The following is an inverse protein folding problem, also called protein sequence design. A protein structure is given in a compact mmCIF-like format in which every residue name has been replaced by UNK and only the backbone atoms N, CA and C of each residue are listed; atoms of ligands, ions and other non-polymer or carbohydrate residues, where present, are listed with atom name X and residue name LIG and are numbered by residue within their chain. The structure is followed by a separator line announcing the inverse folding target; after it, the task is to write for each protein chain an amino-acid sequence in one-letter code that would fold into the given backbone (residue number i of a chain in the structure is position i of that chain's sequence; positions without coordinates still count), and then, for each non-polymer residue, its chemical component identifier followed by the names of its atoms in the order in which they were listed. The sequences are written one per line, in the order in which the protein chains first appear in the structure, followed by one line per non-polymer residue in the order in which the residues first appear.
data_IF_092186735558
#
_entry.id   IF_092186735558
#
_cell.length_a   1.000
_cell.length_b   1.000
_cell.length_c   1.000
_cell.angle_alpha   90.00
_cell.angle_beta   90.00
_cell.angle_gamma   90.00
#
_symmetry.space_group_name_H-M   'P 1'
#
loop_
_entity.id
_entity.type
_entity.pdbx_description
1 polymer ?
#
# COMPACT_ATOMS: atom_id res chain seq x y z
N UNK A 1 4.50 -17.89 -3.72
CA UNK A 1 5.57 -17.64 -4.39
C UNK A 1 5.34 -16.19 -4.23
N UNK A 2 5.31 -15.37 -3.32
CA UNK A 2 4.99 -13.71 -3.19
C UNK A 2 6.16 -13.00 -4.26
N UNK A 3 5.26 -12.82 -5.31
CA UNK A 3 4.79 -11.72 -6.25
C UNK A 3 5.40 -10.67 -5.94
N UNK A 4 6.29 -10.30 -5.04
CA UNK A 4 7.11 -8.58 -4.76
C UNK A 4 7.59 -8.20 -5.65
N UNK A 5 7.48 -6.91 -6.31
CA UNK A 5 8.42 -6.36 -6.43
C UNK A 5 8.89 -5.31 -5.75
N UNK A 6 10.14 -5.22 -5.37
CA UNK A 6 10.77 -5.35 -4.02
C UNK A 6 11.28 -3.84 -4.57
N UNK A 7 10.87 -2.79 -3.45
CA UNK A 7 11.48 -1.23 -3.64
C UNK A 7 13.09 -1.29 -3.50
N UNK A 8 14.11 -1.02 -4.32
CA UNK A 8 15.23 -0.97 -4.04
C UNK A 8 16.06 -0.13 -3.23
N UNK A 9 16.54 -0.35 -2.01
CA UNK A 9 17.29 0.06 -1.42
C UNK A 9 17.71 1.99 -1.46
N UNK A 10 18.04 1.86 -2.88
CA UNK A 10 18.83 2.87 -3.24
C UNK A 10 17.58 4.02 -3.82
N UNK A 11 16.00 3.52 -3.97
CA UNK A 11 15.05 4.14 -4.17
C UNK A 11 14.02 4.79 -2.70
N UNK A 12 14.48 4.53 -1.52
CA UNK A 12 13.79 4.51 -0.18
C UNK A 12 14.09 6.06 -0.12
N UNK A 13 15.28 6.50 -0.14
CA UNK A 13 15.07 7.87 0.08
C UNK A 13 14.95 8.66 -0.94
N UNK A 14 15.36 8.45 -1.91
CA UNK A 14 14.34 9.86 -3.05
C UNK A 14 12.90 9.86 -2.82
N UNK A 15 12.38 7.93 -2.45
CA UNK A 15 10.74 8.53 -2.33
C UNK A 15 10.01 9.10 -0.95
N UNK A 16 11.28 8.87 0.12
CA UNK A 16 10.45 9.05 1.19
C UNK A 16 11.25 10.63 1.74
N UNK A 17 12.01 11.08 0.83
CA UNK A 17 12.19 12.71 0.53
C UNK A 17 11.13 13.38 0.01
N UNK A 18 10.74 12.77 -1.21
CA UNK A 18 9.47 13.30 -2.28
C UNK A 18 8.03 13.80 -0.89
N UNK A 19 8.03 12.33 -0.17
CA UNK A 19 7.01 12.74 1.12
C UNK A 19 6.95 13.77 2.24
N UNK A 20 8.28 13.54 2.44
CA UNK A 20 8.46 14.65 3.04
C UNK A 20 8.50 16.05 2.79
N UNK A 21 8.84 16.23 1.82
CA UNK A 21 8.91 17.18 1.08
C UNK A 21 7.38 18.24 1.17
N UNK A 22 6.22 16.96 0.66
CA UNK A 22 4.90 17.10 0.68
C UNK A 22 4.62 17.58 2.28
N UNK A 23 4.62 17.11 3.67
CA UNK A 23 4.66 17.63 4.85
C UNK A 23 4.22 16.77 5.54
N UNK A 24 5.02 15.42 5.74
CA UNK A 24 4.86 14.33 6.41
C UNK A 24 5.71 14.53 7.99
N UNK A 25 5.39 14.01 8.43
CA UNK A 25 5.38 13.64 10.04
C UNK A 25 6.88 13.12 9.85
N UNK A 26 7.47 12.86 9.68
CA UNK A 26 9.03 11.93 9.26
C UNK A 26 9.78 12.02 8.33
N UNK A 27 10.89 11.71 7.87
CA UNK A 27 11.66 11.62 6.94
C UNK A 27 12.04 9.93 6.51
N UNK A 28 11.46 9.07 6.73
CA UNK A 28 11.26 7.39 7.07
C UNK A 28 10.18 7.06 6.70
N UNK A 29 9.61 7.73 6.33
CA UNK A 29 8.17 7.32 5.34
C UNK A 29 8.38 7.36 3.85
N UNK A 30 8.06 5.90 2.94
CA UNK A 30 8.75 5.96 2.13
C UNK A 30 7.12 5.54 1.13
N UNK A 31 6.25 4.89 1.41
CA UNK A 31 5.15 4.81 1.15
C UNK A 31 3.72 5.12 1.75
N UNK A 32 2.25 5.03 0.79
CA UNK A 32 1.27 4.45 1.29
C UNK A 32 0.72 3.26 1.53
N UNK A 33 0.16 2.48 2.32
CA UNK A 33 -0.29 1.65 2.70
C UNK A 33 -1.61 1.43 2.87
N UNK A 34 -2.79 1.04 2.10
CA UNK A 34 -4.01 0.56 2.18
C UNK A 34 -4.63 -0.37 1.90
N UNK A 35 -6.01 -0.84 2.02
CA UNK A 35 -6.63 -2.20 1.75
C UNK A 35 -7.26 -2.11 0.63
N UNK A 36 -7.00 -3.57 -0.57
CA UNK A 36 -7.88 -3.41 -1.32
C UNK A 36 -9.08 -4.54 -1.20
N UNK A 37 -9.68 -4.10 -1.62
CA UNK A 37 -11.14 -5.84 -2.04
C UNK A 37 -10.99 -5.96 -3.36
N UNK A 38 -10.88 -7.57 -3.03
CA UNK A 38 -11.20 -8.50 -4.84
C UNK A 38 -12.89 -8.99 -4.81
N UNK A 39 -13.79 -8.42 -4.85
CA UNK A 39 -14.87 -9.50 -5.29
C UNK A 39 -15.15 -10.81 -5.26
N UNK A 40 -15.34 -11.42 -4.92
CA UNK A 40 -15.43 -12.84 -5.53
C UNK A 40 -16.80 -13.58 -5.33
N UNK A 41 -17.43 -14.52 -6.12
CA UNK A 41 -18.32 -15.38 -5.64
C UNK A 41 -18.73 -15.83 -4.37
N UNK A 42 -19.88 -15.92 -3.84
CA UNK A 42 -19.99 -16.47 -2.57
C UNK A 42 -19.50 -17.63 -2.17
N UNK A 43 -18.64 -18.12 -1.53
CA UNK A 43 -18.06 -19.17 -1.09
C UNK A 43 -18.63 -20.54 -0.96
N UNK A 44 -18.77 -21.98 -1.28
CA UNK A 44 -19.37 -22.75 -1.22
C UNK A 44 -19.09 -23.07 0.32
N UNK A 45 -18.38 -23.31 1.33
CA UNK A 45 -18.09 -23.71 2.41
C UNK A 45 -18.86 -22.76 3.35
N UNK A 46 -19.36 -23.47 4.56
CA UNK A 46 -20.15 -22.93 5.80
C UNK A 46 -20.42 -21.60 6.00
N UNK A 47 -20.92 -21.62 6.95
CA UNK A 47 -21.27 -20.37 7.33
C UNK A 47 -20.32 -19.19 8.06
N UNK A 48 -19.20 -20.03 8.25
CA UNK A 48 -18.11 -19.35 9.32
C UNK A 48 -17.52 -19.06 8.14
N UNK A 49 -17.07 -19.79 6.93
CA UNK A 49 -15.67 -19.25 5.53
C UNK A 49 -17.03 -18.15 5.22
N UNK A 50 -18.35 -18.26 4.78
CA UNK A 50 -18.58 -17.11 4.28
C UNK A 50 -18.93 -15.61 5.39
N UNK A 51 -18.98 -16.03 6.64
CA UNK A 51 -19.23 -14.61 7.30
C UNK A 51 -17.45 -14.15 7.11
N UNK A 52 -16.49 -15.14 7.01
CA UNK A 52 -15.14 -14.45 7.18
C UNK A 52 -14.61 -13.26 5.46
N UNK A 53 -15.68 -13.77 4.72
CA UNK A 53 -15.33 -12.94 3.39
C UNK A 53 -16.12 -12.11 2.73
N UNK A 54 -17.05 -11.79 4.20
CA UNK A 54 -18.54 -10.89 3.69
C UNK A 54 -18.14 -9.54 3.97
N UNK A 55 -18.10 -8.84 3.16
CA UNK A 55 -17.91 -7.34 3.25
C UNK A 55 -19.22 -6.99 3.45
N UNK A 56 -19.98 -6.30 4.98
CA UNK A 56 -21.34 -6.39 5.31
C UNK A 56 -21.63 -4.47 4.94
N UNK A 57 -20.80 -3.47 4.32
CA UNK A 57 -20.91 -2.61 3.75
C UNK A 57 -20.74 -2.40 2.28
N UNK A 58 -20.88 -3.47 1.77
CA UNK A 58 -21.07 -3.05 -0.04
C UNK A 58 -21.92 -4.90 0.14
N UNK A 59 -22.21 -5.36 0.64
CA UNK A 59 -23.06 -6.64 0.70
C UNK A 59 -22.47 -7.79 -0.60
N UNK A 60 -21.11 -7.89 -0.44
CA UNK A 60 -21.07 -9.20 -1.55
C UNK A 60 -19.27 -9.51 -0.33
N UNK A 61 -18.89 -10.36 -1.09
CA UNK A 61 -17.97 -11.21 -0.85
C UNK A 61 -16.48 -11.11 -1.38
N UNK A 62 -15.89 -10.43 -0.88
CA UNK A 62 -14.30 -10.20 -0.87
C UNK A 62 -13.24 -11.06 -0.42
N UNK A 63 -12.13 -10.84 -1.18
CA UNK A 63 -10.94 -11.13 -0.51
C UNK A 63 -9.95 -9.31 -0.41
N UNK A 64 -9.67 -9.45 1.13
CA UNK A 64 -9.15 -8.59 1.37
C UNK A 64 -7.15 -8.41 0.99
N UNK A 65 -6.81 -7.88 0.59
CA UNK A 65 -5.01 -7.34 0.15
C UNK A 65 -4.89 -6.48 0.85
N UNK A 66 -3.51 -6.20 1.27
CA UNK A 66 -3.38 -4.96 1.10
C UNK A 66 -2.06 -4.35 0.48
N UNK A 67 -1.37 -3.67 -0.07
CA UNK A 67 -0.31 -3.41 -0.81
C UNK A 67 0.35 -1.69 -0.45
N UNK A 68 1.63 -1.62 -0.69
CA UNK A 68 2.13 -0.11 -0.76
C UNK A 68 2.26 -0.13 -2.09
N UNK A 69 1.77 1.31 -1.93
CA UNK A 69 2.43 2.53 -2.92
C UNK A 69 3.07 3.40 -2.90
N UNK A 70 4.13 3.66 -3.55
CA UNK A 70 5.50 4.57 -3.58
C UNK A 70 5.25 5.61 -4.36
N UNK A 71 5.52 6.95 -3.80
CA UNK A 71 5.56 8.18 -4.63
C UNK A 71 5.58 8.48 -6.24
N UNK A 72 6.58 7.54 -6.16
CA UNK A 72 6.86 7.53 -8.08
C UNK A 72 5.60 6.53 -8.65
N UNK A 73 5.00 6.02 -7.66
CA UNK A 73 3.40 5.57 -8.44
C UNK A 73 3.61 3.74 -8.84
N UNK A 74 5.01 3.48 -8.43
CA UNK A 74 5.08 1.60 -8.05
C UNK A 74 3.69 1.12 -6.59
N UNK A 75 3.29 0.25 -7.35
CA UNK A 75 2.50 -0.59 -6.41
C UNK A 75 3.08 -1.72 -6.33
N UNK A 76 3.50 -2.01 -4.95
CA UNK A 76 4.22 -3.11 -4.59
C UNK A 76 3.87 -3.55 -3.87
N UNK A 77 4.09 -5.05 -3.15
CA UNK A 77 3.55 -6.03 -1.96
C UNK A 77 2.53 -6.12 -1.76
N UNK A 78 1.25 -6.84 -2.74
CA UNK A 78 0.61 -7.55 -2.55
C UNK A 78 0.59 -8.22 -1.09
N UNK A 79 0.11 -8.64 0.00
CA UNK A 79 -0.19 -9.16 0.93
C UNK A 79 -1.33 -9.52 1.56
N UNK A 80 -1.91 -10.83 1.48
CA UNK A 80 -3.32 -11.17 1.48
C UNK A 80 -2.95 -12.32 1.02
N UNK A 81 -4.36 -13.12 0.63
CA UNK A 81 -5.31 -12.84 1.06
C UNK A 81 -6.22 -12.92 2.54
N UNK A 82 -6.03 -11.59 3.25
CA UNK A 82 -6.62 -11.70 5.17
C UNK A 82 -8.10 -12.15 4.63
N UNK A 83 -8.42 -13.22 6.11
CA UNK A 83 -9.16 -13.60 6.56
C UNK A 83 -10.52 -12.88 7.49
N UNK A 84 -9.41 -12.15 8.54
CA UNK A 84 -9.98 -11.00 9.24
C UNK A 84 -10.63 -9.42 8.73
N UNK A 85 -11.22 -9.70 9.76
CA UNK A 85 -11.94 -7.78 9.72
C UNK A 85 -11.02 -6.69 10.01
N UNK A 86 -10.40 -6.91 10.97
CA UNK A 86 -9.67 -6.26 11.37
C UNK A 86 -8.97 -5.25 10.66
N UNK A 87 -9.08 -4.20 10.95
CA UNK A 87 -8.11 -3.16 9.77
C UNK A 87 -6.64 -3.29 10.68
N UNK A 88 -6.22 -4.30 11.09
CA UNK A 88 -5.07 -4.46 11.50
C UNK A 88 -3.98 -4.37 10.28
N UNK A 89 -3.52 -3.08 9.80
CA UNK A 89 -2.26 -3.34 8.95
C UNK A 89 -1.04 -4.24 9.61
N UNK A 90 -0.59 -4.99 8.21
CA UNK A 90 0.59 -6.16 8.88
C UNK A 90 1.54 -5.35 8.39
N UNK A 91 1.99 -3.96 8.90
CA UNK A 91 3.69 -3.22 8.28
C UNK A 91 4.79 -4.07 8.71
N UNK A 92 4.80 -4.93 9.66
CA UNK A 92 5.99 -5.39 10.08
C UNK A 92 6.23 -6.40 9.22
N UNK A 93 4.96 -7.56 8.20
CA UNK A 93 5.11 -8.09 7.25
C UNK A 93 5.67 -7.36 5.66
N UNK A 94 5.46 -5.94 5.58
CA UNK A 94 6.06 -5.38 4.51
C UNK A 94 7.68 -4.87 4.87
N UNK A 95 7.99 -4.75 5.99
CA UNK A 95 9.41 -4.30 6.49
C UNK A 95 10.41 -5.25 6.66
N UNK A 96 9.69 -6.34 6.33
CA UNK A 96 10.73 -7.59 6.60
C UNK A 96 11.38 -7.98 4.95
N UNK A 97 10.25 -7.29 3.70
CA UNK A 97 10.48 -7.01 2.72
C UNK A 97 11.57 -6.55 1.75
N UNK A 98 11.47 -4.92 3.23
CA UNK A 98 12.47 -3.78 2.48
C UNK A 98 13.89 -4.52 3.56
N UNK A 99 14.90 -4.58 2.78
CA UNK A 99 16.57 -4.63 3.75
C UNK A 99 17.13 -3.51 4.44
N UNK A 100 18.14 -4.25 5.10
CA UNK A 100 17.74 -3.52 6.59
C UNK A 100 18.60 -2.30 6.09
N UNK A 101 18.10 -0.98 6.95
CA UNK A 101 17.94 0.15 6.83
C UNK A 101 18.34 0.84 8.18
N UNK A 102 19.69 1.91 8.43
CA UNK A 102 19.64 2.48 9.07
C UNK A 102 19.43 2.82 10.24
N UNK A 103 17.66 3.46 9.50
CA UNK A 103 16.79 3.86 10.15
C UNK A 103 15.26 2.96 10.17
N UNK A 104 14.25 2.52 10.76
CA UNK A 104 12.99 1.92 10.94
C UNK A 104 12.39 2.45 9.70
N UNK A 105 12.63 2.26 8.04
CA UNK A 105 11.14 2.82 7.33
C UNK A 105 9.88 2.47 7.99
N UNK A 106 8.48 3.00 7.38
CA UNK A 106 7.56 3.55 8.20
C UNK A 106 6.79 4.09 6.79
N UNK A 107 5.13 3.53 7.14
CA UNK A 107 3.96 3.66 5.78
C UNK A 107 2.75 4.95 6.70
N UNK A 108 2.17 5.44 5.42
CA UNK A 108 1.15 6.24 5.99
C UNK A 108 0.25 4.82 5.73
N UNK A 109 -0.31 5.14 6.20
CA UNK A 109 -1.90 4.27 6.20
C UNK A 109 -2.94 5.53 6.17
N UNK A 110 -3.79 4.98 5.88
CA UNK A 110 -5.65 5.07 5.77
C UNK A 110 -5.73 5.76 7.25
N UNK A 111 -6.74 7.04 7.54
CA UNK A 111 -6.72 7.08 9.28
C UNK A 111 -7.68 5.90 10.07
N UNK A 112 -8.06 5.39 9.35
CA UNK A 112 -8.95 4.08 9.97
C UNK A 112 -7.66 3.40 10.29
N UNK A 113 -6.52 2.83 10.05
CA UNK A 113 -5.26 2.17 10.97
C UNK A 113 -5.19 2.81 12.16
N UNK A 114 -4.54 1.65 13.15
CA UNK A 114 -3.88 2.06 14.44
C UNK A 114 -2.55 2.78 14.02
N UNK A 115 -2.39 3.91 14.53
CA UNK A 115 -1.04 4.58 14.45
C UNK A 115 -0.50 3.32 15.26
N UNK A 116 0.95 3.14 14.48
CA UNK A 116 2.20 2.49 15.05
C UNK A 116 3.67 3.24 15.39
N UNK A 117 4.94 1.81 15.48
CA UNK A 117 6.07 2.64 15.65
C UNK A 117 6.12 2.87 14.02
N UNK A 118 5.87 1.95 13.11
CA UNK A 118 6.29 1.98 11.83
C UNK A 118 5.12 2.37 11.15
N UNK A 119 3.98 2.78 10.85
CA UNK A 119 2.54 2.97 10.77
C UNK A 119 2.18 4.66 11.47
N UNK A 120 2.05 5.63 10.20
CA UNK A 120 1.40 7.17 10.86
C UNK A 120 0.32 7.03 9.98
N UNK A 121 -0.93 8.09 10.60
CA UNK A 121 -1.44 8.73 10.09
C UNK A 121 -1.49 9.30 8.90
N UNK A 122 -2.33 9.58 7.67
CA UNK A 122 -1.55 10.60 7.12
C UNK A 122 -1.52 12.11 7.53
N UNK A 123 -0.68 13.28 7.05
CA UNK A 123 -0.64 14.63 7.51
C UNK A 123 -2.07 15.28 6.09
N UNK A 124 -1.85 16.42 6.81
CA UNK A 124 -3.07 17.19 6.28
C UNK A 124 -3.15 17.52 4.71
N UNK A 125 -4.22 17.56 4.16
CA UNK A 125 -3.94 18.36 2.60
C UNK A 125 -3.73 17.04 1.53
N UNK A 126 -3.20 15.60 1.97
CA UNK A 126 -3.35 14.54 1.33
C UNK A 126 -4.74 13.92 0.93
N UNK A 127 -4.94 14.15 -0.47
CA UNK A 127 -5.73 13.91 -0.91
C UNK A 127 -6.39 12.43 -0.63
N UNK A 128 -7.62 11.76 -0.13
CA UNK A 128 -7.96 10.56 0.26
C UNK A 128 -7.78 9.96 -1.38
N UNK A 129 -8.11 10.38 -2.72
CA UNK A 129 -7.71 9.97 -4.23
C UNK A 129 -6.17 9.24 -3.82
N UNK A 130 -5.05 9.77 -3.63
CA UNK A 130 -4.22 9.24 -3.19
C UNK A 130 -3.71 7.97 -2.72
N UNK A 131 -4.43 7.53 -1.46
CA UNK A 131 -4.76 6.51 -0.80
C UNK A 131 -5.80 5.67 -1.51
N UNK A 132 -6.75 5.84 -1.91
CA UNK A 132 -7.64 5.26 -3.20
C UNK A 132 -7.31 5.03 -4.81
N UNK A 133 -5.75 5.22 -4.69
CA UNK A 133 -5.39 5.21 -6.35
C UNK A 133 -4.90 3.53 -6.09
N UNK A 134 -4.58 3.10 -5.30
CA UNK A 134 -4.07 1.05 -5.03
C UNK A 134 -4.86 0.36 -6.16
N UNK A 135 -6.45 1.45 -6.08
CA UNK A 135 -7.24 0.56 -7.12
C UNK A 135 -7.47 1.50 -8.78
N UNK A 136 -7.60 2.49 -8.45
CA UNK A 136 -7.41 3.26 -9.70
C UNK A 136 -6.32 3.56 -10.87
N UNK A 137 -5.72 2.67 -11.03
CA UNK A 137 -4.72 3.28 -12.13
C UNK A 137 -5.76 2.85 -13.20
N UNK A 138 -6.97 2.08 -13.28
CA UNK A 138 -7.50 1.81 -14.38
C UNK A 138 -8.55 2.85 -14.72
N UNK A 139 -8.71 3.68 -13.52
CA UNK A 139 -9.73 5.62 -14.43
C UNK A 139 -8.76 6.35 -14.59
N UNK A 140 -9.27 6.29 -16.17
CA UNK A 140 -8.81 7.22 -17.25
C UNK A 140 -8.52 8.50 -17.08
N UNK A 141 -8.69 9.10 -15.95
CA UNK A 141 -9.11 10.48 -15.05
C UNK A 141 -8.42 11.31 -13.83
N UNK A 142 -7.63 10.37 -13.40
CA UNK A 142 -6.51 10.93 -12.55
C UNK A 142 -5.37 10.96 -12.53
N UNK A 143 -4.55 12.26 -12.18
CA UNK A 143 -3.35 12.42 -12.04
C UNK A 143 -2.41 11.30 -11.54
N UNK A 144 -1.34 10.70 -12.10
CA UNK A 144 -0.31 9.93 -11.63
C UNK A 144 -0.08 10.38 -10.16
N UNK A 145 0.23 9.38 -9.16
CA UNK A 145 0.92 9.64 -7.92
C UNK A 145 1.80 10.44 -8.58
N UNK A 146 2.91 9.70 -9.33
CA UNK A 146 4.33 10.62 -9.80
C UNK A 146 4.05 11.96 -9.75
N UNK A 147 3.02 12.73 -10.56
CA UNK A 147 2.51 13.78 -10.73
C UNK A 147 2.61 14.68 -9.58
N UNK A 148 1.60 14.41 -8.34
CA UNK A 148 1.38 14.55 -7.15
C UNK A 148 3.05 14.85 -6.67
N UNK A 149 3.66 14.13 -6.20
CA UNK A 149 4.41 13.83 -5.59
C UNK A 149 6.18 14.58 -6.33
N UNK A 150 5.66 15.37 -7.43
CA UNK A 150 6.94 15.61 -8.19
C UNK A 150 7.75 14.74 -8.70
N UNK A 151 7.66 13.45 -9.18
CA UNK A 151 8.55 12.77 -9.01
C UNK A 151 8.21 11.51 -11.10
N UNK A 152 9.34 11.39 -11.61
CA UNK A 152 9.38 10.85 -12.78
C UNK A 152 8.79 9.58 -12.59
N UNK A 153 7.63 8.96 -13.30
CA UNK A 153 7.05 7.93 -13.40
C UNK A 153 8.51 6.62 -13.71
N UNK A 154 8.32 5.20 -13.05
CA UNK A 154 8.97 4.37 -13.14
C UNK A 154 9.42 3.91 -14.39
N UNK A 155 10.58 3.63 -14.53
CA UNK A 155 11.14 2.92 -15.91
C UNK A 155 10.37 1.40 -15.80
N UNK A 156 10.54 0.85 -16.92
CA UNK A 156 10.24 -0.60 -17.24
C UNK A 156 11.35 -1.55 -15.94
N UNK A 157 12.19 -1.51 -16.23
CA UNK A 157 13.30 -2.05 -15.36
C UNK A 157 12.75 -2.23 -14.19
N UNK A 158 12.67 -0.55 -13.05
CA UNK A 158 12.17 -0.20 -12.30
C UNK A 158 11.51 -0.76 -11.42
N UNK A 159 10.07 -1.39 -12.80
CA UNK A 159 9.08 -2.25 -12.49
C UNK A 159 9.04 -3.73 -12.60
N UNK A 160 9.99 -4.14 -13.25
CA UNK A 160 10.55 -5.72 -13.11
C UNK A 160 11.37 -6.17 -11.71
N UNK A 161 12.21 -5.41 -11.45
CA UNK A 161 13.29 -5.00 -10.70
C UNK A 161 13.75 -6.69 -10.64
N UNK A 162 14.67 -7.31 -12.19
CA UNK A 162 15.40 -8.31 -11.77
C UNK A 162 17.11 -8.22 -11.64
N UNK A 163 16.74 -8.83 -10.21
CA UNK A 163 18.18 -9.07 -9.70
C UNK A 163 19.15 -9.79 -10.12
N UNK A 164 19.82 -8.87 -11.33
CA UNK A 164 20.74 -9.91 -11.77
C UNK A 164 22.35 -9.68 -10.81
#
# INVERSE_FOLDING_TARGET
MLFGMTISPGKLGKVASAIYDKGAASLNIFGLIDGTMHEISKPSQGNKVQKAFNNGCKHLHALKYQSIVTPDGITSNFLGPYVDSRHEARVEEYLDIVPDAELPFALYGDPDYMISKCLYSPFEGVSLSVFNNMIHCTGRNRSPTSSYFGLDPPTLEEYIWINT
#
